data_IF_391901963784
#
_entry.id   IF_391901963784
#
_cell.length_a   1.000
_cell.length_b   1.000
_cell.length_c   1.000
_cell.angle_alpha   90.00
_cell.angle_beta   90.00
_cell.angle_gamma   90.00
#
_symmetry.space_group_name_H-M   'P 1'
#
loop_
_entity.id
_entity.type
_entity.pdbx_description
1 polymer ?
#
# COMPACT_ATOMS: atom_id res chain seq x y z
N UNK A 1 -4.93 15.01 -10.87
CA UNK A 1 -4.88 16.42 -10.04
C UNK A 1 -3.72 17.04 -10.83
N UNK A 2 -4.19 18.24 -10.65
CA UNK A 2 -3.33 19.03 -11.49
C UNK A 2 -1.59 19.34 -10.82
N UNK A 3 -1.17 19.17 -11.79
CA UNK A 3 0.47 18.91 -11.66
C UNK A 3 1.18 20.17 -10.70
N UNK A 4 1.12 19.67 -9.64
CA UNK A 4 1.39 21.36 -8.88
C UNK A 4 3.44 21.12 -8.62
N UNK A 5 3.97 21.82 -8.54
CA UNK A 5 5.46 22.25 -8.52
C UNK A 5 5.80 23.34 -8.11
N UNK A 6 5.98 23.58 -6.61
CA UNK A 6 6.44 24.69 -5.64
C UNK A 6 5.68 25.58 -5.65
N UNK A 7 3.93 25.00 -5.93
CA UNK A 7 2.84 25.80 -6.19
C UNK A 7 2.64 26.39 -7.13
N UNK A 8 3.58 26.59 -8.40
CA UNK A 8 2.89 26.58 -9.52
C UNK A 8 2.46 25.09 -10.23
N UNK A 9 0.94 25.31 -10.54
CA UNK A 9 0.03 24.53 -11.19
C UNK A 9 0.35 24.61 -12.65
N UNK A 10 0.30 23.33 -13.16
CA UNK A 10 0.40 23.18 -14.85
C UNK A 10 1.94 23.68 -15.51
N UNK A 11 2.55 23.84 -15.09
CA UNK A 11 3.85 24.15 -15.46
C UNK A 11 4.71 23.20 -16.24
N UNK A 12 5.41 22.79 -15.11
CA UNK A 12 6.56 21.58 -15.22
C UNK A 12 6.17 20.32 -14.31
N UNK A 13 6.87 19.18 -15.01
CA UNK A 13 7.02 18.26 -14.48
C UNK A 13 8.62 17.77 -13.67
N UNK A 14 8.58 17.59 -13.03
CA UNK A 14 9.81 17.11 -12.17
C UNK A 14 10.96 15.98 -13.18
N UNK A 15 10.69 15.83 -14.35
CA UNK A 15 11.68 15.01 -15.55
C UNK A 15 12.85 16.14 -15.96
N UNK A 16 13.65 17.02 -15.30
CA UNK A 16 14.62 17.65 -16.03
C UNK A 16 15.91 17.58 -15.31
N UNK A 17 16.97 17.76 -15.95
CA UNK A 17 17.97 17.45 -15.83
C UNK A 17 18.42 18.29 -14.66
N UNK A 18 17.98 19.68 -14.17
CA UNK A 18 18.19 19.93 -12.87
C UNK A 18 16.52 20.45 -12.03
N UNK A 19 16.87 20.86 -11.51
CA UNK A 19 15.60 21.45 -11.37
C UNK A 19 15.80 22.73 -9.85
N UNK A 20 14.96 23.68 -9.45
CA UNK A 20 15.09 24.56 -8.09
C UNK A 20 14.07 23.99 -7.35
N UNK A 21 14.27 23.62 -6.49
CA UNK A 21 12.94 23.34 -4.72
C UNK A 21 14.03 24.01 -3.53
N UNK A 22 12.48 24.20 -2.45
CA UNK A 22 13.27 24.21 -1.45
C UNK A 22 14.18 23.27 -0.30
N UNK A 23 15.30 23.69 0.26
CA UNK A 23 15.88 22.71 0.64
C UNK A 23 14.89 21.13 1.85
N UNK A 24 14.07 22.54 2.30
CA UNK A 24 13.00 21.68 3.53
C UNK A 24 12.01 20.34 2.49
N UNK A 25 12.09 20.86 1.14
CA UNK A 25 11.28 19.65 0.12
C UNK A 25 12.31 18.62 -0.53
N UNK A 26 13.48 18.73 -0.04
CA UNK A 26 14.39 17.52 -0.69
C UNK A 26 15.20 16.37 0.32
N UNK A 27 15.32 15.15 0.17
CA UNK A 27 16.00 14.38 1.16
C UNK A 27 17.19 14.00 0.22
N UNK A 28 18.15 14.12 0.70
CA UNK A 28 19.30 13.57 0.22
C UNK A 28 19.65 12.00 0.33
N UNK A 29 19.17 11.15 -0.75
CA UNK A 29 19.38 9.57 -1.00
C UNK A 29 20.86 9.24 -1.07
N UNK A 30 21.11 8.41 -0.68
CA UNK A 30 22.40 7.69 -1.07
C UNK A 30 22.58 7.12 -2.46
N UNK A 31 23.60 7.69 -3.21
CA UNK A 31 24.09 7.42 -4.92
C UNK A 31 24.39 6.11 -4.75
N UNK A 32 24.45 5.34 -3.98
CA UNK A 32 24.34 3.51 -4.13
C UNK A 32 22.92 2.96 -4.61
N UNK A 33 21.92 3.61 -4.04
CA UNK A 33 20.53 2.74 -4.63
C UNK A 33 20.31 3.38 -6.34
N UNK A 34 20.88 3.88 -6.83
CA UNK A 34 21.14 4.01 -7.98
C UNK A 34 19.82 4.42 -8.66
N UNK A 35 19.10 3.75 -9.62
CA UNK A 35 17.77 4.00 -9.99
C UNK A 35 16.52 3.34 -8.81
N UNK A 36 17.13 2.25 -7.67
CA UNK A 36 15.97 1.93 -7.04
C UNK A 36 15.57 3.23 -5.41
N UNK A 37 16.34 4.19 -5.96
CA UNK A 37 16.17 5.53 -5.02
C UNK A 37 14.70 6.19 -5.54
N UNK A 38 13.98 6.21 -6.66
CA UNK A 38 12.99 6.15 -7.33
C UNK A 38 11.66 5.87 -6.45
N UNK A 39 12.37 4.53 -5.86
CA UNK A 39 10.73 3.98 -4.93
C UNK A 39 10.81 4.44 -3.81
N UNK A 40 12.11 5.07 -3.57
CA UNK A 40 11.82 5.71 -1.68
C UNK A 40 10.55 6.54 -1.39
N UNK A 41 9.90 7.39 -2.28
CA UNK A 41 8.75 7.98 -1.86
C UNK A 41 7.41 6.67 -1.60
N UNK A 42 7.23 6.21 -2.54
CA UNK A 42 6.20 5.01 -2.45
C UNK A 42 6.73 4.18 -1.19
N UNK A 43 7.32 3.63 -0.90
CA UNK A 43 8.23 3.19 0.53
C UNK A 43 7.78 3.32 1.49
N UNK A 44 8.04 5.04 1.27
CA UNK A 44 7.28 6.06 2.51
C UNK A 44 5.94 5.87 2.60
N UNK A 45 5.33 5.84 1.47
CA UNK A 45 3.84 5.54 1.18
C UNK A 45 3.18 4.38 2.22
N UNK A 46 4.18 3.55 1.65
CA UNK A 46 3.66 1.86 2.49
C UNK A 46 4.03 1.52 3.86
N UNK A 47 4.93 2.47 4.19
CA UNK A 47 5.52 2.28 5.64
C UNK A 47 4.67 3.08 6.52
N UNK A 48 4.08 4.40 5.59
CA UNK A 48 2.44 5.33 6.28
C UNK A 48 1.62 4.63 6.62
N UNK A 49 1.11 3.95 5.63
CA UNK A 49 0.15 2.77 5.39
C UNK A 49 -0.07 1.83 7.32
N UNK A 50 1.51 0.93 7.06
CA UNK A 50 1.89 0.24 8.11
C UNK A 50 1.42 0.89 9.43
N UNK A 51 2.07 2.41 9.82
CA UNK A 51 2.80 3.02 10.96
C UNK A 51 0.90 3.45 11.37
N UNK A 52 0.15 3.33 10.94
CA UNK A 52 -1.29 3.71 11.66
C UNK A 52 -1.57 2.84 12.64
N UNK A 53 -2.56 3.23 13.77
CA UNK A 53 -3.03 3.07 15.06
C UNK A 53 -3.24 1.43 14.71
N UNK A 54 -2.67 0.96 16.05
CA UNK A 54 -2.95 -0.66 16.26
C UNK A 54 -1.74 -0.98 15.62
N UNK A 55 -0.63 -0.51 14.50
CA UNK A 55 0.89 -0.46 14.20
C UNK A 55 0.25 -2.67 13.76
N UNK A 56 -1.12 -2.69 13.04
CA UNK A 56 -0.75 -3.53 12.54
C UNK A 56 -0.38 -4.37 11.07
N UNK A 57 0.44 -5.26 11.01
CA UNK A 57 1.59 -5.55 10.21
C UNK A 57 0.49 -5.74 8.66
N UNK A 58 0.20 -5.86 7.46
CA UNK A 58 -0.02 -6.99 6.48
C UNK A 58 0.09 -8.32 6.83
N UNK A 59 -1.09 -8.75 6.93
CA UNK A 59 -2.04 -10.46 7.14
C UNK A 59 -1.84 -10.84 5.64
N UNK A 60 -2.66 -9.81 5.25
CA UNK A 60 -3.19 -10.28 3.63
C UNK A 60 -2.97 -8.95 3.11
N UNK A 61 -2.35 -8.87 1.53
CA UNK A 61 -2.00 -7.60 0.78
C UNK A 61 -2.73 -8.40 -0.40
N UNK A 62 -3.50 -7.10 -0.91
CA UNK A 62 -4.07 -7.03 -2.13
C UNK A 62 -3.47 -6.01 -3.50
N UNK A 63 -3.12 -6.92 -4.86
CA UNK A 63 -2.81 -6.43 -5.83
C UNK A 63 -0.83 -6.56 -5.38
N UNK A 64 -0.25 -7.06 -6.43
CA UNK A 64 0.82 -7.19 -6.47
C UNK A 64 1.45 -6.02 -7.13
N UNK A 65 1.36 -5.05 -7.35
CA UNK A 65 1.82 -3.67 -8.19
C UNK A 65 3.44 -3.13 -6.95
N UNK A 66 3.55 -2.00 -7.52
CA UNK A 66 4.51 -1.35 -6.90
C UNK A 66 4.46 -1.22 -5.19
N UNK A 67 3.27 -0.87 -4.78
CA UNK A 67 2.88 -0.79 -3.15
C UNK A 67 2.65 -1.73 -2.91
N UNK A 68 2.36 -2.82 -3.27
CA UNK A 68 1.75 -4.14 -2.65
C UNK A 68 3.54 -4.97 -2.23
N UNK A 69 3.65 -4.87 -3.20
CA UNK A 69 5.60 -5.39 -3.23
C UNK A 69 6.57 -4.47 -1.99
N UNK A 70 6.26 -3.14 -1.83
CA UNK A 70 6.87 -2.92 -0.95
C UNK A 70 5.98 -2.87 0.52
N UNK A 71 5.01 -3.21 0.74
CA UNK A 71 3.73 -3.51 1.86
C UNK A 71 4.34 -4.99 1.68
N UNK A 72 5.11 -5.83 1.47
CA UNK A 72 4.74 -7.54 1.87
C UNK A 72 6.19 -7.29 2.06
N UNK A 73 7.75 -6.85 1.28
CA UNK A 73 8.96 -6.86 1.45
C UNK A 73 9.31 -5.80 3.13
N UNK A 74 8.14 -4.56 3.63
CA UNK A 74 8.39 -4.04 4.54
C UNK A 74 7.80 -4.71 5.60
N UNK A 75 6.65 -5.66 5.38
CA UNK A 75 6.24 -6.85 6.46
C UNK A 75 7.51 -7.60 7.05
N UNK A 76 8.21 -8.21 5.79
CA UNK A 76 9.19 -9.46 6.33
C UNK A 76 10.22 -8.57 6.58
N UNK A 77 11.06 -7.31 6.67
CA UNK A 77 12.26 -6.41 7.05
C UNK A 77 11.55 -6.15 8.38
N UNK A 78 10.43 -5.91 8.82
CA UNK A 78 10.18 -5.68 10.17
C UNK A 78 10.10 -6.98 10.62
N UNK A 79 10.86 -8.33 10.36
CA UNK A 79 10.68 -9.07 11.23
C UNK A 79 8.86 -10.04 11.43
N UNK A 80 8.17 -9.63 10.79
CA UNK A 80 6.97 -9.94 10.85
C UNK A 80 6.68 -11.62 10.08
N UNK A 81 5.87 -12.05 10.45
CA UNK A 81 4.94 -13.09 9.39
C UNK A 81 5.60 -12.97 7.59
N UNK A 82 5.51 -13.55 6.80
CA UNK A 82 5.23 -13.36 5.42
C UNK A 82 3.69 -13.36 5.22
N UNK A 83 3.61 -12.12 4.78
CA UNK A 83 2.33 -12.12 4.27
C UNK A 83 1.36 -13.11 3.27
N UNK A 84 0.26 -13.22 2.88
CA UNK A 84 -0.23 -13.54 1.77
C UNK A 84 -0.36 -12.80 0.86
N UNK A 85 -0.07 -12.40 -0.89
CA UNK A 85 -0.42 -11.48 -1.75
C UNK A 85 -1.13 -12.18 -2.62
N UNK A 86 -2.11 -11.23 -2.86
CA UNK A 86 -3.45 -11.50 -4.15
C UNK A 86 -2.56 -11.03 -5.22
N UNK A 87 -3.18 -11.46 -6.21
CA UNK A 87 -2.85 -11.20 -7.75
C UNK A 87 -3.83 -11.68 -8.90
N UNK A 88 -4.41 -10.68 -9.28
CA UNK A 88 -5.86 -11.40 -10.47
C UNK A 88 -4.78 -11.90 -11.63
N UNK A 89 -3.49 -10.85 -12.26
CA UNK A 89 -2.80 -11.33 -13.34
C UNK A 89 -1.80 -11.91 -13.29
N UNK A 90 -1.84 -13.14 -13.46
CA UNK A 90 -0.79 -14.31 -13.72
C UNK A 90 0.50 -13.61 -13.74
N UNK A 91 0.45 -13.40 -14.52
CA UNK A 91 2.38 -12.06 -15.33
C UNK A 91 2.63 -11.65 -14.21
N UNK A 92 1.95 -10.85 -12.91
CA UNK A 92 2.64 -10.02 -12.00
C UNK A 92 2.79 -10.99 -10.99
N UNK A 93 2.35 -12.02 -10.81
CA UNK A 93 2.43 -13.34 -9.88
C UNK A 93 4.11 -13.62 -9.29
N UNK A 94 4.80 -13.54 -10.25
CA UNK A 94 6.01 -13.41 -10.04
C UNK A 94 6.86 -12.79 -9.74
N UNK A 95 8.44 -12.77 -9.14
CA UNK A 95 8.83 -11.95 -8.45
C UNK A 95 8.95 -11.81 -6.90
N UNK A 96 8.39 -12.57 -6.00
CA UNK A 96 8.06 -12.38 -4.60
C UNK A 96 9.81 -12.75 -4.09
N UNK A 97 9.74 -12.39 -3.06
CA UNK A 97 10.99 -12.83 -2.33
C UNK A 97 10.46 -13.01 -0.73
N UNK A 98 10.53 -14.07 -0.32
CA UNK A 98 9.77 -14.53 0.53
C UNK A 98 8.30 -14.57 1.23
N UNK A 99 7.79 -14.56 0.47
CA UNK A 99 6.53 -14.42 0.23
C UNK A 99 5.54 -15.25 -0.34
N UNK A 100 4.42 -15.10 -0.74
CA UNK A 100 3.92 -16.34 -1.72
C UNK A 100 2.35 -15.11 -2.39
N UNK A 101 2.63 -15.45 -3.70
CA UNK A 101 1.65 -14.65 -4.49
C UNK A 101 0.51 -15.70 -5.28
N UNK A 102 -1.04 -15.67 -4.59
CA UNK A 102 -1.60 -16.37 -5.13
C UNK A 102 -2.92 -15.68 -5.54
N UNK A 103 -4.12 -16.30 -6.49
CA UNK A 103 -5.15 -15.48 -7.46
C UNK A 103 -5.61 -15.99 -5.89
N UNK A 104 -6.99 -15.07 -5.72
CA UNK A 104 -8.02 -14.66 -5.08
C UNK A 104 -8.69 -15.63 -4.83
N UNK A 105 -9.07 -16.85 -6.10
CA UNK A 105 -9.84 -17.78 -5.74
C UNK A 105 -8.94 -19.18 -5.16
N UNK A 106 -7.79 -18.96 -5.39
CA UNK A 106 -6.85 -20.15 -4.94
C UNK A 106 -6.89 -20.07 -3.48
N UNK A 107 -7.02 -18.86 -2.41
CA UNK A 107 -7.11 -19.00 -1.38
C UNK A 107 -8.52 -19.36 -0.43
N UNK A 108 -8.11 -20.39 0.52
CA UNK A 108 -9.35 -20.69 1.27
C UNK A 108 -9.37 -20.09 2.40
N UNK A 109 -8.33 -18.96 2.99
CA UNK A 109 -8.53 -18.55 4.34
C UNK A 109 -9.43 -17.51 4.26
N UNK A 110 -9.75 -17.29 5.73
CA UNK A 110 -11.36 -16.24 5.65
C UNK A 110 -11.39 -15.49 7.08
N UNK A 111 -9.87 -15.85 7.87
CA UNK A 111 -9.73 -14.93 9.55
C UNK A 111 -8.18 -13.93 9.03
N UNK A 112 -8.64 -13.36 8.15
CA UNK A 112 -7.36 -12.43 8.30
C UNK A 112 -7.40 -11.25 9.45
N UNK A 113 -6.65 -10.96 9.80
CA UNK A 113 -6.42 -10.07 10.92
C UNK A 113 -6.81 -8.46 10.79
N UNK A 114 -5.62 -8.46 9.50
CA UNK A 114 -5.05 -7.12 9.13
C UNK A 114 -4.96 -7.59 7.63
N UNK A 115 -5.84 -6.56 6.63
CA UNK A 115 -5.86 -6.61 5.21
C UNK A 115 -5.82 -5.47 4.57
N UNK A 116 -4.45 -5.15 4.02
CA UNK A 116 -4.23 -3.76 2.64
C UNK A 116 -4.17 -4.25 1.66
N UNK A 117 -5.47 -3.41 1.05
CA UNK A 117 -5.79 -3.53 -0.55
C UNK A 117 -4.93 -2.19 -1.09
N UNK A 118 -4.18 -2.52 -1.79
CA UNK A 118 -3.29 -1.99 -2.82
C UNK A 118 -3.90 -2.16 -4.25
N UNK A 119 -4.82 -2.45 -4.18
CA UNK A 119 -5.36 -2.65 -5.58
C UNK A 119 -6.09 -1.73 -6.17
N UNK A 120 -6.50 -0.79 -5.87
CA UNK A 120 -7.61 0.13 -5.66
C UNK A 120 -8.87 0.14 -6.65
N UNK A 121 -8.98 -0.94 -6.85
CA UNK A 121 -10.65 -1.39 -6.92
C UNK A 121 -11.54 -1.59 -5.63
N UNK A 122 -12.79 -0.86 -6.42
CA UNK A 122 -13.52 -1.05 -5.41
C UNK A 122 -14.57 -2.16 -5.61
N UNK A 123 -14.59 -3.21 -6.36
CA UNK A 123 -14.91 -3.70 -6.52
C UNK A 123 -14.68 -5.45 -5.25
N UNK A 124 -13.03 -5.48 -5.21
CA UNK A 124 -12.80 -6.33 -4.04
C UNK A 124 -13.58 -6.75 -2.62
N UNK A 125 -13.67 -5.15 -2.23
CA UNK A 125 -14.31 -5.10 -0.88
C UNK A 125 -15.54 -5.79 -0.74
N UNK A 126 -16.54 -5.97 -0.91
CA UNK A 126 -16.78 -7.20 -0.52
C UNK A 126 -16.29 -8.72 0.17
N UNK A 127 -15.67 -9.22 -0.79
CA UNK A 127 -14.92 -10.17 -0.83
C UNK A 127 -13.54 -10.14 0.67
N UNK A 128 -13.39 -9.25 0.19
CA UNK A 128 -12.37 -8.48 1.85
C UNK A 128 -13.01 -9.03 2.93
N UNK A 129 -14.77 -8.62 2.96
CA UNK A 129 -15.26 -8.13 4.32
C UNK A 129 -15.51 -9.74 4.39
N UNK A 130 -15.74 -10.77 3.48
CA UNK A 130 -15.60 -11.83 3.84
C UNK A 130 -14.89 -12.85 4.28
N UNK A 131 -13.34 -12.16 4.56
CA UNK A 131 -12.62 -13.13 4.26
C UNK A 131 -11.45 -12.05 5.86
N UNK A 132 -11.77 -10.98 6.52
CA UNK A 132 -11.44 -10.35 7.45
C UNK A 132 -11.97 -11.16 8.59
N UNK A 133 -10.91 -11.20 9.51
CA UNK A 133 -11.55 -12.13 11.25
C UNK A 133 -12.37 -10.58 11.80
N UNK A 134 -13.17 -11.21 12.54
CA UNK A 134 -13.79 -10.69 13.72
C UNK A 134 -13.06 -9.59 13.88
N UNK A 135 -13.32 -8.49 14.47
CA UNK A 135 -12.86 -7.22 14.63
C UNK A 135 -11.60 -6.62 13.88
N UNK A 136 -11.28 -7.49 12.76
CA UNK A 136 -10.06 -7.17 12.07
C UNK A 136 -10.06 -5.62 11.37
N UNK A 137 -8.70 -5.51 10.74
CA UNK A 137 -9.23 -3.97 9.89
C UNK A 137 -8.53 -4.03 8.83
N UNK A 138 -9.54 -4.00 7.49
CA UNK A 138 -8.91 -3.72 5.89
C UNK A 138 -8.54 -2.19 6.06
N UNK A 139 -7.14 -1.90 5.77
CA UNK A 139 -6.43 -0.82 5.07
C UNK A 139 -6.60 -0.47 3.58
N UNK A 140 -7.23 0.73 3.23
CA UNK A 140 -6.91 1.54 2.02
C UNK A 140 -5.64 2.15 1.69
N UNK A 141 -5.24 1.32 1.34
CA UNK A 141 -4.24 1.90 1.11
C UNK A 141 -3.59 2.16 -0.73
N UNK A 142 -4.25 1.25 -1.68
CA UNK A 142 -4.69 2.28 -2.76
C UNK A 142 -5.46 3.50 -3.31
N UNK A 143 -5.26 3.62 -4.52
CA UNK A 143 -6.15 5.07 -4.97
C UNK A 143 -7.09 4.63 -5.64
N UNK A 144 -9.17 5.06 -5.10
CA UNK A 144 -9.58 4.76 -5.49
C UNK A 144 -10.06 5.99 -6.15
N UNK A 145 -10.74 6.07 -7.45
CA UNK A 145 -11.35 6.99 -8.16
C UNK A 145 -12.75 6.58 -7.80
N UNK A 146 -13.65 5.76 -7.99
CA UNK A 146 -14.79 5.53 -7.22
C UNK A 146 -15.67 5.57 -5.97
N UNK A 147 -16.89 5.84 -5.70
CA UNK A 147 -17.10 5.64 -4.54
C UNK A 147 -16.71 4.73 -3.72
N UNK A 148 -16.45 4.73 -2.68
CA UNK A 148 -16.32 2.74 -2.45
C UNK A 148 -18.05 2.48 -1.07
N UNK A 149 -18.17 1.39 -1.09
CA UNK A 149 -19.81 1.27 -1.02
C UNK A 149 -19.42 -0.75 -0.77
N UNK A 150 -19.85 -0.89 0.52
CA UNK A 150 -20.01 -2.26 1.07
C UNK A 150 -21.61 -2.68 1.63
N UNK A 151 -21.63 -4.01 0.98
CA UNK A 151 -22.95 -4.28 1.98
C UNK A 151 -22.79 -4.34 3.76
N UNK A 152 -23.28 -3.58 4.66
CA UNK A 152 -23.31 -3.39 5.62
C UNK A 152 -23.51 -4.81 6.88
N UNK A 153 -24.50 -5.47 6.37
CA UNK A 153 -24.82 -6.55 7.30
C UNK A 153 -23.39 -7.76 8.00
N UNK A 154 -22.24 -7.84 6.47
CA UNK A 154 -21.39 -8.70 6.37
C UNK A 154 -20.21 -7.93 7.51
N UNK A 155 -20.25 -6.57 7.16
CA UNK A 155 -19.05 -6.04 8.19
C UNK A 155 -19.14 -5.77 9.66
N UNK A 156 -20.97 -5.52 9.55
CA UNK A 156 -21.20 -5.61 10.86
C UNK A 156 -21.00 -7.06 11.58
N UNK A 157 -21.39 -7.99 11.29
CA UNK A 157 -21.28 -9.26 12.03
C UNK A 157 -19.72 -9.87 11.93
N UNK A 158 -18.61 -9.10 11.43
CA UNK A 158 -17.26 -9.01 11.44
C UNK A 158 -17.02 -8.12 11.98
N UNK A 159 -18.01 -6.92 12.77
CA UNK A 159 -16.76 -6.21 13.52
C UNK A 159 -15.81 -5.23 12.78
N UNK A 160 -16.10 -5.49 11.22
CA UNK A 160 -15.15 -4.82 10.22
C UNK A 160 -14.44 -3.39 10.43
N UNK A 161 -13.22 -3.18 10.84
CA UNK A 161 -12.74 -2.03 11.12
C UNK A 161 -12.16 -1.55 9.70
N UNK A 162 -12.00 -0.17 9.14
CA UNK A 162 -11.76 0.33 7.70
C UNK A 162 -10.93 2.03 8.28
N UNK A 163 -9.70 1.68 7.61
CA UNK A 163 -8.67 2.41 7.82
C UNK A 163 -8.42 3.37 6.53
N UNK A 164 -8.27 4.47 6.04
CA UNK A 164 -8.08 5.08 4.89
C UNK A 164 -6.14 5.36 5.02
N UNK A 165 -5.02 4.69 4.37
CA UNK A 165 -3.82 4.90 4.30
C UNK A 165 -3.75 6.15 3.30
N UNK A 166 -3.41 7.53 3.90
CA UNK A 166 -2.85 8.81 2.96
C UNK A 166 -1.76 8.48 2.53
N UNK A 167 -0.87 9.51 1.78
CA UNK A 167 0.20 9.74 1.28
C UNK A 167 1.47 10.04 2.45
N UNK A 168 2.58 9.92 2.20
CA UNK A 168 3.77 9.77 3.56
C UNK A 168 3.63 11.19 3.65
N UNK A 169 4.26 11.20 4.91
CA UNK A 169 5.05 12.25 5.86
C UNK A 169 6.40 12.25 5.61
N UNK A 170 7.13 13.56 5.91
CA UNK A 170 8.64 13.66 6.27
C UNK A 170 9.09 12.72 6.96
N UNK A 171 9.04 12.35 8.06
CA UNK A 171 9.03 11.07 9.35
C UNK A 171 9.15 10.02 8.67
N UNK A 172 7.98 9.64 7.85
CA UNK A 172 7.93 8.40 7.15
C UNK A 172 9.25 7.93 6.29
N UNK A 173 9.30 9.50 5.33
CA UNK A 173 10.39 9.18 4.34
C UNK A 173 12.44 9.10 4.82
N UNK A 174 12.19 9.68 6.42
CA UNK A 174 12.92 9.82 6.77
C UNK A 174 13.48 8.43 7.69
N UNK A 175 12.09 7.26 7.83
CA UNK A 175 12.37 6.15 8.93
C UNK A 175 12.42 5.71 7.36
N UNK A 176 12.03 5.70 6.25
CA UNK A 176 12.43 4.25 5.18
C UNK A 176 13.72 4.01 4.78
#
# INVERSE_FOLDING_TARGET
GANCYEGAFGLFGGASRTLVSNEDRVTKVDSGFGAEGALLALAATARHAMAGPGKAVPDLIVGHGVLGRLLARLTLAAGAPAPTVWEIDPARRTGAIGYDVIAPEDDPRRNYKSIYDASGSTAVLGDLIGRIARGGEIVLAGFYTDAISFAFPPAFMKEARFRVAAEWNRDDLIAT
#
